data_IF_280038782014
#
_entry.id   IF_280038782014
#
_cell.length_a   1.000
_cell.length_b   1.000
_cell.length_c   1.000
_cell.angle_alpha   90.00
_cell.angle_beta   90.00
_cell.angle_gamma   90.00
#
_symmetry.space_group_name_H-M   'P 1'
#
loop_
_entity.id
_entity.type
_entity.pdbx_description
1 polymer ?
#
# COMPACT_ATOMS: atom_id res chain seq x y z
N UNK A 1 41.04 -13.10 -29.22
CA UNK A 1 41.02 -12.48 -27.91
C UNK A 1 40.96 -10.55 -27.71
N UNK A 2 39.66 -10.73 -27.05
CA UNK A 2 39.08 -10.96 -25.84
C UNK A 2 37.42 -10.04 -26.74
N UNK A 3 36.77 -10.51 -26.16
CA UNK A 3 35.03 -10.35 -26.25
C UNK A 3 35.21 -9.51 -24.45
N UNK A 4 34.95 -8.19 -24.91
CA UNK A 4 34.56 -7.68 -23.73
C UNK A 4 32.74 -7.74 -23.38
N UNK A 5 32.27 -8.66 -22.45
CA UNK A 5 31.19 -9.14 -21.94
C UNK A 5 31.42 -7.77 -20.51
N UNK A 6 30.13 -6.59 -21.38
CA UNK A 6 29.64 -6.10 -19.56
C UNK A 6 28.30 -5.54 -20.77
N UNK A 7 27.13 -6.33 -20.41
CA UNK A 7 26.93 -6.42 -18.66
C UNK A 7 25.71 -4.85 -18.19
N UNK A 8 24.38 -4.83 -19.05
CA UNK A 8 23.96 -3.95 -18.51
C UNK A 8 22.51 -4.18 -19.16
N UNK A 9 21.51 -5.12 -18.80
CA UNK A 9 20.25 -5.28 -18.77
C UNK A 9 19.43 -3.84 -18.71
N UNK A 10 19.10 -3.26 -19.69
CA UNK A 10 18.86 -2.14 -20.12
C UNK A 10 17.42 -2.10 -19.97
N UNK A 11 17.17 -1.96 -18.74
CA UNK A 11 15.59 -1.51 -18.10
C UNK A 11 14.57 -2.26 -19.18
N UNK A 12 14.19 -3.79 -18.69
CA UNK A 12 13.08 -3.70 -18.55
C UNK A 12 12.21 -3.71 -16.75
N UNK A 13 12.11 -2.26 -16.85
CA UNK A 13 11.66 -1.52 -15.32
C UNK A 13 10.93 -0.36 -15.41
N UNK A 14 10.28 -0.39 -16.34
CA UNK A 14 9.88 0.71 -16.86
C UNK A 14 7.88 0.72 -17.31
N UNK A 15 7.97 -0.96 -17.16
CA UNK A 15 6.43 -1.28 -17.27
C UNK A 15 5.59 -1.46 -16.49
N UNK A 16 5.99 -0.87 -15.32
CA UNK A 16 4.86 -1.38 -14.27
C UNK A 16 3.80 -0.50 -13.85
N UNK A 17 3.59 0.63 -15.05
CA UNK A 17 2.63 1.52 -15.30
C UNK A 17 1.82 1.30 -15.64
N UNK A 18 1.25 -0.20 -15.93
CA UNK A 18 0.02 -0.97 -16.05
C UNK A 18 -1.09 -1.09 -14.76
N UNK A 19 -0.99 -0.45 -14.08
CA UNK A 19 -1.69 -0.37 -12.48
C UNK A 19 -3.08 -0.05 -12.87
N UNK A 20 -3.73 0.46 -14.15
CA UNK A 20 -4.72 1.16 -14.60
C UNK A 20 -4.91 0.40 -16.28
N UNK A 21 -5.47 -1.04 -16.31
CA UNK A 21 -6.86 -1.15 -17.41
C UNK A 21 -6.58 -2.71 -16.69
N UNK A 22 -8.11 -2.97 -16.12
CA UNK A 22 -8.55 -4.56 -16.18
C UNK A 22 -7.91 -5.91 -14.88
N UNK A 23 -7.03 -5.55 -14.03
CA UNK A 23 -6.49 -6.15 -12.60
C UNK A 23 -6.89 -5.86 -11.69
N UNK A 24 -7.64 -7.23 -11.02
CA UNK A 24 -8.89 -6.78 -9.84
C UNK A 24 -8.28 -5.98 -8.56
N UNK A 25 -9.13 -5.32 -7.82
CA UNK A 25 -9.25 -4.83 -6.79
C UNK A 25 -7.95 -5.66 -5.75
N UNK A 26 -6.83 -5.19 -5.44
CA UNK A 26 -5.92 -5.87 -4.34
C UNK A 26 -6.19 -6.05 -3.10
N UNK A 27 -6.55 -6.91 -2.40
CA UNK A 27 -6.47 -6.98 -1.01
C UNK A 27 -6.06 -5.97 0.06
N UNK A 28 -6.51 -5.55 1.50
CA UNK A 28 -6.03 -4.26 2.14
C UNK A 28 -4.74 -6.02 2.76
N UNK A 29 -5.03 -6.94 2.67
CA UNK A 29 -3.91 -7.70 3.56
C UNK A 29 -2.51 -8.04 2.62
N UNK A 30 -3.01 -7.30 1.03
CA UNK A 30 -1.64 -7.65 0.25
C UNK A 30 -1.06 -6.62 0.34
N UNK A 31 -2.02 -5.50 0.78
CA UNK A 31 -0.91 -3.75 0.88
C UNK A 31 -0.07 -3.78 2.06
N UNK A 32 -0.54 -4.97 3.70
CA UNK A 32 -0.26 -5.35 4.52
C UNK A 32 1.53 -5.04 4.60
N UNK A 33 1.28 -6.44 4.11
CA UNK A 33 3.12 -6.99 3.44
C UNK A 33 3.69 -5.89 2.21
N UNK A 34 2.84 -5.20 1.57
CA UNK A 34 3.46 -4.57 0.75
C UNK A 34 3.64 -2.98 0.67
N UNK A 35 3.86 -2.14 2.02
CA UNK A 35 3.26 -1.01 2.37
C UNK A 35 3.60 -0.04 1.52
N UNK A 36 4.72 -0.07 0.69
CA UNK A 36 5.84 1.12 0.29
C UNK A 36 4.79 1.04 -0.97
N UNK A 37 4.64 -0.23 -1.90
CA UNK A 37 3.52 -0.19 -2.75
C UNK A 37 1.72 0.04 -2.89
N UNK A 38 1.78 0.06 -1.09
CA UNK A 38 0.44 0.85 -0.78
C UNK A 38 0.78 2.59 -0.69
N UNK A 39 1.35 3.25 -0.59
CA UNK A 39 1.67 4.21 -0.43
C UNK A 39 1.83 5.08 -2.26
N UNK A 40 2.50 4.05 -2.97
CA UNK A 40 2.44 4.78 -4.49
C UNK A 40 0.92 4.45 -4.90
N UNK A 41 0.79 3.16 -4.72
CA UNK A 41 -0.86 3.42 -5.03
C UNK A 41 -1.77 4.63 -4.41
N UNK A 42 -1.75 4.91 -3.15
CA UNK A 42 -2.66 5.97 -2.50
C UNK A 42 -1.96 7.28 -3.27
N UNK A 43 -0.71 7.37 -3.75
CA UNK A 43 -0.61 8.79 -4.06
C UNK A 43 -1.07 8.93 -5.87
N UNK A 44 -1.22 7.65 -6.40
CA UNK A 44 -1.82 7.72 -7.81
C UNK A 44 -3.51 7.71 -7.87
N UNK A 45 -4.46 7.16 -6.97
CA UNK A 45 -5.06 7.77 -6.54
C UNK A 45 -5.68 8.79 -6.28
N UNK A 46 -4.80 9.40 -5.94
CA UNK A 46 -5.29 11.31 -5.36
C UNK A 46 -5.01 11.98 -6.71
N UNK A 47 -4.23 11.52 -8.15
CA UNK A 47 -4.46 12.15 -9.08
C UNK A 47 -4.78 11.55 -9.94
N UNK A 48 -6.06 10.75 -9.76
CA UNK A 48 -7.27 10.27 -10.66
C UNK A 48 -8.55 11.07 -10.20
N UNK A 49 -8.85 11.82 -11.37
CA UNK A 49 -10.21 13.04 -11.50
C UNK A 49 -11.09 11.73 -11.19
N UNK A 50 -11.34 10.59 -11.78
CA UNK A 50 -11.91 9.62 -12.19
C UNK A 50 -11.22 8.21 -11.46
N UNK A 51 -12.37 7.32 -11.02
CA UNK A 51 -12.16 6.39 -10.55
C UNK A 51 -13.50 5.41 -10.73
N UNK A 52 -13.25 4.06 -11.23
CA UNK A 52 -14.13 3.16 -11.32
C UNK A 52 -14.38 2.53 -9.77
N UNK A 53 -15.06 1.39 -9.49
CA UNK A 53 -15.56 1.02 -8.48
C UNK A 53 -14.47 0.09 -7.96
N UNK A 54 -13.77 -1.15 -8.87
CA UNK A 54 -12.72 -1.37 -8.67
C UNK A 54 -11.29 -0.64 -8.27
N UNK A 55 -11.29 0.58 -8.87
CA UNK A 55 -9.71 1.16 -8.26
C UNK A 55 -10.21 1.74 -7.41
N UNK A 56 -11.56 2.39 -7.49
CA UNK A 56 -11.58 3.11 -5.59
C UNK A 56 -11.69 2.13 -4.31
N UNK A 57 -11.95 0.31 -4.73
CA UNK A 57 -11.48 -0.28 -4.09
C UNK A 57 -10.24 -0.97 -3.24
N UNK A 58 -9.43 -1.26 -4.61
CA UNK A 58 -8.19 -1.08 -4.49
C UNK A 58 -7.19 0.27 -4.00
N UNK A 59 -7.93 1.29 -3.98
CA UNK A 59 -7.09 2.72 -3.33
C UNK A 59 -7.80 2.80 -1.70
N UNK A 60 -9.20 2.14 -1.70
CA UNK A 60 -9.11 1.87 -0.04
C UNK A 60 -8.25 0.84 0.27
N UNK A 61 -8.12 -0.14 0.05
CA UNK A 61 -7.35 -1.32 0.72
C UNK A 61 -6.07 -1.02 0.91
N UNK A 62 -5.32 0.32 -0.38
CA UNK A 62 -4.58 0.45 0.11
C UNK A 62 -4.05 1.15 1.43
N UNK A 63 -4.94 2.60 1.31
CA UNK A 63 -5.04 3.50 2.44
C UNK A 63 -5.11 2.58 4.17
N UNK A 64 -5.85 2.21 3.98
CA UNK A 64 -6.00 1.08 5.19
C UNK A 64 -4.94 0.74 5.63
N UNK A 65 -3.87 -0.40 4.37
CA UNK A 65 -3.29 -0.77 5.00
C UNK A 65 -2.29 -0.01 5.53
N UNK A 66 -2.27 1.50 5.00
CA UNK A 66 -1.28 2.25 5.49
C UNK A 66 -1.77 2.89 7.03
N UNK A 67 -3.08 2.92 7.19
CA UNK A 67 -3.66 3.52 8.18
C UNK A 67 -3.04 2.30 9.38
N UNK A 68 -3.69 1.10 9.22
CA UNK A 68 -3.66 0.13 10.14
C UNK A 68 -1.92 0.18 10.29
N UNK A 69 -0.69 -0.19 9.63
CA UNK A 69 0.26 -0.16 9.81
C UNK A 69 0.65 0.89 10.62
N UNK A 70 0.38 2.09 10.39
CA UNK A 70 0.86 3.15 11.05
C UNK A 70 -0.03 2.94 13.06
N UNK A 71 -1.09 2.61 13.11
CA UNK A 71 -1.95 2.46 14.05
C UNK A 71 -1.19 0.87 15.05
N UNK A 72 -0.46 -0.10 14.05
CA UNK A 72 0.20 -1.09 15.08
C UNK A 72 1.68 -0.14 15.05
N UNK A 73 1.97 0.45 14.40
CA UNK A 73 3.40 1.17 15.08
C UNK A 73 3.09 2.14 15.67
N UNK A 74 1.95 2.66 15.84
CA UNK A 74 1.50 3.72 16.81
C UNK A 74 0.45 2.98 18.22
N UNK A 75 0.93 1.90 17.86
CA UNK A 75 0.38 0.73 19.64
C UNK A 75 0.90 0.73 20.54
N UNK A 76 2.22 1.93 20.55
CA UNK A 76 2.86 2.45 21.85
C UNK A 76 2.07 4.01 22.25
N UNK A 77 0.82 4.48 21.58
CA UNK A 77 0.49 5.60 21.38
C UNK A 77 -1.35 5.91 21.82
N UNK A 78 -2.30 4.84 21.53
CA UNK A 78 -3.58 4.49 21.79
C UNK A 78 -4.04 3.59 22.66
N UNK A 79 -4.34 3.60 23.52
CA UNK A 79 -5.18 3.17 24.45
C UNK A 79 -4.48 1.94 25.37
N UNK A 80 -3.77 2.97 26.35
CA UNK A 80 -4.48 1.94 27.56
C UNK A 80 -5.49 1.67 28.32
N UNK A 81 -6.45 0.57 27.85
CA UNK A 81 -7.84 0.74 28.46
C UNK A 81 -7.27 0.70 29.91
N UNK A 82 -7.89 1.29 30.41
CA UNK A 82 -7.51 1.52 32.05
C UNK A 82 -8.67 0.57 32.60
N UNK A 83 -8.14 -0.66 32.96
CA UNK A 83 -9.27 -1.63 33.59
C UNK A 83 -10.03 -1.09 34.81
N UNK A 84 -9.75 0.00 35.84
CA UNK A 84 -10.29 0.54 36.80
C UNK A 84 -11.59 1.60 36.09
N UNK A 85 -12.03 2.04 34.91
CA UNK A 85 -13.12 2.50 34.42
C UNK A 85 -14.20 2.04 34.66
N UNK A 86 -14.04 0.48 34.84
CA UNK A 86 -15.58 -0.07 35.10
C UNK A 86 -15.64 -0.05 36.59
N UNK A 87 -14.79 -0.01 37.65
CA UNK A 87 -15.43 -0.12 39.03
C UNK A 87 -16.15 1.16 39.08
N UNK A 88 -17.61 0.81 39.47
CA UNK A 88 -18.47 1.60 39.81
C UNK A 88 -18.47 1.31 41.26
N UNK A 89 -18.71 2.32 42.03
CA UNK A 89 -18.77 2.43 43.55
C UNK A 89 -20.06 2.41 44.17
#
# INVERSE_FOLDING_TARGET
MKHFIFGGLLSLGALAFLAGCGDEAKTSDYYKTHIDEAKARVAECKKMEKMNETQQRDCSNAKWAIETNGLENAGSSWGKSNPDALKWK
#
